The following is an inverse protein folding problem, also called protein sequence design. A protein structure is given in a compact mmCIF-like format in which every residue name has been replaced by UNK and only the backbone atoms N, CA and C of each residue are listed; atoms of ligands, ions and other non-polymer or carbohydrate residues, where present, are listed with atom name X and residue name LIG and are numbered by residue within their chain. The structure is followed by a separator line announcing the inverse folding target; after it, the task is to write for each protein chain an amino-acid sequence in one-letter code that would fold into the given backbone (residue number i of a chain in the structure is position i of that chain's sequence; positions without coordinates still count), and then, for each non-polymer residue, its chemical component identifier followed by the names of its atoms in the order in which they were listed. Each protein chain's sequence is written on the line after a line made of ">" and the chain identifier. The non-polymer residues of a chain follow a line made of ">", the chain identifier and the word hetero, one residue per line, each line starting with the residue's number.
data_IF_152547161005
#
_entry.id   IF_152547161005
#
_cell.length_a   1.000
_cell.length_b   1.000
_cell.length_c   1.000
_cell.angle_alpha   90.00
_cell.angle_beta   90.00
_cell.angle_gamma   90.00
#
_symmetry.space_group_name_H-M   'P 1'
#
loop_
_entity.id
_entity.type
_entity.pdbx_description
1 polymer ?
#
# COMPACT_ATOMS: atom_id res chain seq x y z
N UNK A 1 26.90 -44.34 -42.14
CA UNK A 1 27.23 -43.59 -43.23
C UNK A 1 25.94 -42.55 -43.33
N UNK A 2 25.61 -41.66 -42.83
CA UNK A 2 25.74 -40.19 -42.15
C UNK A 2 24.42 -40.01 -41.45
N UNK A 3 24.00 -40.55 -39.94
CA UNK A 3 23.79 -39.57 -39.21
C UNK A 3 23.21 -38.12 -39.65
N UNK A 4 22.45 -37.30 -39.42
CA UNK A 4 22.58 -35.79 -38.71
C UNK A 4 21.05 -35.90 -38.58
N UNK A 5 20.86 -35.87 -37.36
CA UNK A 5 19.81 -35.38 -36.42
C UNK A 5 19.59 -33.81 -36.07
N UNK A 6 18.72 -33.09 -36.39
CA UNK A 6 18.95 -31.73 -35.88
C UNK A 6 17.77 -31.90 -34.83
N UNK A 7 17.93 -31.42 -33.31
CA UNK A 7 17.30 -31.38 -32.08
C UNK A 7 17.68 -30.20 -31.79
N UNK A 8 16.49 -29.32 -31.08
CA UNK A 8 16.93 -28.40 -30.49
C UNK A 8 17.49 -26.98 -31.19
N UNK A 9 16.27 -25.33 -30.34
CA UNK A 9 15.97 -25.28 -29.04
C UNK A 9 14.98 -24.36 -29.34
N UNK A 10 13.97 -24.11 -27.95
CA UNK A 10 12.69 -23.57 -28.24
C UNK A 10 13.55 -22.55 -26.88
N UNK A 11 14.04 -21.27 -27.19
CA UNK A 11 14.56 -20.29 -26.04
C UNK A 11 13.19 -19.89 -25.38
N UNK A 12 12.58 -20.62 -24.26
CA UNK A 12 11.85 -19.99 -23.58
C UNK A 12 11.90 -18.20 -22.87
N UNK A 13 11.49 -17.39 -22.95
CA UNK A 13 11.14 -16.26 -22.84
C UNK A 13 10.91 -16.11 -21.16
N UNK A 14 11.98 -16.48 -20.36
CA UNK A 14 12.18 -16.32 -18.92
C UNK A 14 11.55 -14.85 -18.47
N UNK A 15 10.78 -14.27 -18.64
CA UNK A 15 10.81 -12.76 -18.38
C UNK A 15 9.54 -12.74 -17.04
N UNK A 16 9.20 -13.91 -16.56
CA UNK A 16 8.06 -13.77 -15.23
C UNK A 16 8.55 -14.18 -13.96
N UNK A 17 8.82 -13.32 -13.18
CA UNK A 17 8.64 -14.08 -11.68
C UNK A 17 7.36 -13.82 -11.01
N UNK A 18 7.21 -15.22 -10.82
CA UNK A 18 5.68 -15.51 -10.05
C UNK A 18 5.68 -15.34 -8.52
N UNK A 19 5.01 -14.55 -7.95
CA UNK A 19 5.29 -14.50 -6.25
C UNK A 19 3.58 -14.86 -5.69
N UNK A 20 3.35 -16.07 -5.78
CA UNK A 20 2.38 -16.51 -4.54
C UNK A 20 2.96 -16.38 -3.41
N UNK A 21 2.04 -15.58 -2.59
CA UNK A 21 2.41 -15.84 -0.64
C UNK A 21 1.30 -16.55 -0.61
N UNK A 22 1.61 -17.55 0.03
CA UNK A 22 0.89 -18.57 1.41
C UNK A 22 0.58 -17.97 2.44
N UNK A 23 -1.09 -18.34 2.48
CA UNK A 23 -2.25 -18.28 2.96
C UNK A 23 -2.16 -18.33 4.66
N UNK A 24 -1.26 -18.57 5.46
CA UNK A 24 -1.77 -19.03 6.79
C UNK A 24 -0.11 -18.15 7.33
N UNK A 25 -0.60 -17.12 8.06
CA UNK A 25 -0.80 -16.34 9.72
C UNK A 25 -1.69 -15.36 9.58
N UNK A 26 -1.73 -15.15 10.83
CA UNK A 26 -2.94 -13.90 11.49
C UNK A 26 -4.26 -14.55 11.56
N UNK A 27 -4.43 -15.72 12.26
CA UNK A 27 -5.64 -15.37 13.82
C UNK A 27 -5.26 -14.90 14.94
N UNK A 28 -6.04 -13.45 15.67
CA UNK A 28 -5.40 -12.52 16.59
C UNK A 28 -6.75 -11.55 16.86
N UNK A 29 -7.72 -12.47 16.98
CA UNK A 29 -9.35 -12.14 17.84
C UNK A 29 -9.33 -11.49 19.05
N UNK A 30 -9.41 -10.38 19.58
CA UNK A 30 -10.52 -9.67 20.80
C UNK A 30 -11.42 -8.84 19.96
N UNK A 31 -12.75 -9.00 21.63
CA UNK A 31 -13.70 -8.86 21.06
C UNK A 31 -14.76 -7.83 20.72
N UNK A 32 -15.98 -7.93 20.73
CA UNK A 32 -16.83 -6.58 19.68
C UNK A 32 -17.06 -6.31 21.02
N UNK A 33 -16.90 -4.61 21.33
CA UNK A 33 -18.16 -3.88 22.36
C UNK A 33 -18.69 -3.72 21.64
N UNK A 34 -20.18 -3.49 22.10
CA UNK A 34 -21.72 -3.33 21.87
C UNK A 34 -21.71 -2.11 22.35
N UNK A 35 -21.94 -0.82 21.86
CA UNK A 35 -22.58 0.39 23.32
C UNK A 35 -23.78 0.33 23.13
N UNK A 36 -23.88 0.58 24.45
CA UNK A 36 -25.29 0.61 24.97
C UNK A 36 -26.14 2.33 25.04
N UNK A 37 -27.40 1.60 25.05
CA UNK A 37 -28.76 2.71 24.60
C UNK A 37 -28.55 3.90 25.24
N UNK A 38 -27.72 4.35 25.88
CA UNK A 38 -28.28 5.44 26.70
C UNK A 38 -27.42 6.85 26.52
N UNK A 39 -26.98 7.06 25.33
CA UNK A 39 -25.86 8.00 24.48
C UNK A 39 -26.25 8.97 23.81
N UNK A 40 -27.62 8.95 23.44
CA UNK A 40 -28.26 9.71 22.65
C UNK A 40 -29.57 10.85 22.66
N UNK A 41 -28.58 11.59 23.90
CA UNK A 41 -29.62 12.89 24.43
C UNK A 41 -28.29 13.71 24.65
N UNK A 42 -27.39 14.16 24.18
CA UNK A 42 -26.74 15.36 24.07
C UNK A 42 -25.57 15.24 23.18
N UNK A 43 -25.89 16.09 22.31
CA UNK A 43 -24.95 16.96 20.68
C UNK A 43 -25.60 17.98 19.99
N UNK A 44 -25.77 19.17 20.06
CA UNK A 44 -26.43 20.07 19.65
C UNK A 44 -24.59 20.62 19.17
N UNK A 45 -24.59 20.63 17.59
CA UNK A 45 -23.40 21.27 17.21
C UNK A 45 -22.39 20.26 16.38
N UNK A 46 -22.43 18.86 16.62
CA UNK A 46 -21.32 18.20 15.72
C UNK A 46 -22.85 17.70 14.67
N UNK A 47 -21.84 18.35 13.37
CA UNK A 47 -22.64 17.11 12.01
C UNK A 47 -21.57 16.15 12.08
N UNK A 48 -22.09 15.25 13.13
CA UNK A 48 -21.46 13.89 13.18
C UNK A 48 -22.25 12.92 12.30
N UNK A 49 -22.06 12.72 10.92
CA UNK A 49 -22.12 11.28 10.44
C UNK A 49 -22.48 10.65 11.56
N UNK A 50 -23.56 9.87 11.60
CA UNK A 50 -23.63 8.79 12.57
C UNK A 50 -22.22 7.80 12.10
N UNK A 51 -21.35 7.44 13.00
CA UNK A 51 -20.33 6.96 12.71
C UNK A 51 -20.14 5.68 12.33
N UNK A 52 -22.08 5.14 11.89
CA UNK A 52 -22.19 3.69 11.70
C UNK A 52 -23.02 3.58 9.99
N UNK A 53 -23.79 4.93 10.28
CA UNK A 53 -24.52 4.71 8.94
C UNK A 53 -23.48 5.15 7.53
N UNK A 54 -23.42 3.86 6.68
CA UNK A 54 -22.87 3.26 5.13
C UNK A 54 -23.95 4.45 4.58
N UNK A 55 -24.54 4.54 4.73
CA UNK A 55 -25.36 5.87 3.10
C UNK A 55 -25.13 7.46 3.39
N UNK A 56 -24.42 7.33 4.80
CA UNK A 56 -24.31 9.00 4.91
C UNK A 56 -22.57 9.54 5.15
N UNK A 57 -21.64 8.23 4.84
CA UNK A 57 -20.42 8.70 4.71
C UNK A 57 -19.38 9.63 3.92
N UNK A 58 -19.04 10.95 3.56
CA UNK A 58 -18.53 11.94 3.20
C UNK A 58 -16.90 12.52 3.93
N UNK A 59 -16.62 12.32 3.17
CA UNK A 59 -15.14 13.22 3.53
C UNK A 59 -14.52 14.13 2.67
N UNK A 60 -14.11 15.11 3.34
CA UNK A 60 -13.49 16.51 2.43
C UNK A 60 -12.60 16.06 1.51
N UNK A 61 -12.46 16.42 0.26
CA UNK A 61 -11.46 16.37 -1.62
C UNK A 61 -10.49 17.24 -1.35
N UNK A 62 -9.63 17.61 -1.27
CA UNK A 62 -8.78 17.97 -2.11
C UNK A 62 -9.05 18.25 -3.68
N UNK A 63 -9.35 17.57 -4.53
CA UNK A 63 -9.07 17.25 -5.75
C UNK A 63 -7.67 17.31 -6.22
N UNK A 64 -6.65 16.84 -5.66
CA UNK A 64 -5.53 16.70 -5.58
C UNK A 64 -4.29 18.00 -5.08
N UNK A 65 -4.79 19.46 -4.50
CA UNK A 65 -4.39 20.06 -3.89
C UNK A 65 -3.61 19.97 -2.81
N UNK A 66 -3.49 18.77 -2.38
CA UNK A 66 -3.36 18.36 -1.41
C UNK A 66 -1.81 18.10 -1.42
N UNK A 67 -1.68 17.39 -2.61
CA UNK A 67 -0.22 17.29 -3.52
C UNK A 67 0.41 18.37 -4.17
N UNK A 68 -0.09 19.86 -4.58
CA UNK A 68 0.64 20.67 -4.81
C UNK A 68 2.13 20.88 -4.50
N UNK A 69 1.83 21.29 -3.28
CA UNK A 69 3.60 21.29 -2.64
C UNK A 69 4.29 19.77 -2.38
N UNK A 70 4.14 19.03 -2.25
CA UNK A 70 4.66 17.27 -2.26
C UNK A 70 4.86 16.89 -3.80
N UNK A 71 4.32 17.60 -5.20
CA UNK A 71 3.79 16.96 -6.08
C UNK A 71 5.56 16.52 -6.82
N UNK A 72 6.77 17.06 -6.16
CA UNK A 72 8.01 16.59 -6.66
C UNK A 72 8.40 15.69 -6.66
N UNK A 73 8.13 15.17 -4.72
CA UNK A 73 8.03 14.43 -3.88
C UNK A 73 7.75 13.33 -4.61
N UNK A 74 6.28 13.33 -4.79
CA UNK A 74 5.86 12.26 -5.23
C UNK A 74 5.87 11.58 -6.89
N UNK A 75 5.66 12.38 -7.72
CA UNK A 75 5.74 12.55 -9.41
C UNK A 75 6.97 13.28 -10.09
N UNK A 76 7.85 13.47 -9.30
CA UNK A 76 9.16 14.35 -9.70
C UNK A 76 10.30 13.22 -10.25
N UNK A 77 10.78 12.96 -11.63
CA UNK A 77 11.62 12.14 -11.87
C UNK A 77 13.09 12.86 -11.51
N UNK A 78 13.23 13.80 -11.07
CA UNK A 78 15.05 14.51 -11.00
C UNK A 78 15.69 13.80 -9.81
N UNK A 79 15.07 12.74 -8.91
CA UNK A 79 15.58 11.88 -7.88
C UNK A 79 14.69 10.78 -7.86
N UNK A 80 15.37 9.56 -7.40
CA UNK A 80 15.18 8.26 -7.27
C UNK A 80 13.89 8.37 -6.17
N UNK A 81 12.97 7.79 -6.31
CA UNK A 81 11.50 7.37 -5.15
C UNK A 81 12.18 7.12 -3.94
N UNK A 82 13.33 6.21 -3.82
CA UNK A 82 13.92 5.86 -2.45
C UNK A 82 14.22 7.23 -1.91
N UNK A 83 14.86 8.11 -2.62
CA UNK A 83 15.05 9.18 -1.96
C UNK A 83 13.99 10.61 -1.68
N UNK A 84 13.00 10.57 -2.21
CA UNK A 84 12.39 11.49 -2.11
C UNK A 84 10.66 10.88 -1.42
N UNK A 85 10.74 9.52 -1.11
CA UNK A 85 9.74 8.72 -1.07
C UNK A 85 10.26 8.01 0.71
N UNK A 86 10.39 8.55 1.78
CA UNK A 86 10.35 7.70 2.33
C UNK A 86 9.86 7.11 3.57
N UNK A 87 9.93 5.81 4.50
CA UNK A 87 9.10 4.81 4.84
C UNK A 87 9.88 4.72 6.25
N UNK A 88 9.13 4.27 7.23
CA UNK A 88 9.76 3.89 8.37
C UNK A 88 9.90 4.72 9.21
N UNK A 89 9.74 6.10 8.97
CA UNK A 89 9.66 6.90 10.55
C UNK A 89 9.08 6.36 11.32
N UNK A 90 9.36 6.44 12.90
CA UNK A 90 8.85 6.11 13.76
C UNK A 90 7.75 7.41 14.12
N UNK A 91 5.94 7.23 13.85
CA UNK A 91 5.48 8.13 13.97
C UNK A 91 4.95 8.84 15.36
N UNK A 92 5.29 8.30 16.07
CA UNK A 92 5.25 8.87 17.52
C UNK A 92 6.31 10.03 17.60
N UNK A 93 7.14 10.26 16.66
CA UNK A 93 8.04 11.50 16.39
C UNK A 93 7.62 13.08 16.25
N UNK A 94 6.57 12.66 15.27
CA UNK A 94 5.82 13.46 15.18
C UNK A 94 4.16 14.02 15.08
N UNK A 95 3.93 14.98 15.89
CA UNK A 95 2.78 15.17 16.85
C UNK A 95 1.41 14.98 15.73
N UNK A 96 1.84 16.08 14.85
CA UNK A 96 0.91 16.10 13.62
C UNK A 96 0.44 14.66 13.08
N UNK A 97 1.38 13.70 12.65
CA UNK A 97 1.38 12.64 12.16
C UNK A 97 1.44 11.38 12.87
N UNK A 98 1.01 11.49 14.46
CA UNK A 98 0.57 10.58 15.90
C UNK A 98 -0.89 10.77 15.84
N UNK A 99 -1.28 12.17 15.97
CA UNK A 99 -2.80 12.45 15.52
C UNK A 99 -3.45 12.27 14.50
N UNK A 100 -3.07 12.34 13.04
CA UNK A 100 -3.74 12.05 12.10
C UNK A 100 -3.75 10.27 12.17
N UNK A 101 -3.10 9.59 12.56
CA UNK A 101 -3.06 8.50 12.22
C UNK A 101 -3.97 7.98 13.58
N UNK A 102 -4.24 8.55 14.76
CA UNK A 102 -5.27 8.14 15.43
C UNK A 102 -6.41 8.87 15.32
N UNK A 103 -6.68 9.23 14.97
CA UNK A 103 -8.04 10.53 13.92
C UNK A 103 -8.02 9.15 12.88
N UNK A 104 -7.45 8.49 12.10
CA UNK A 104 -7.73 7.35 10.99
C UNK A 104 -8.10 6.31 11.50
N UNK A 105 -7.65 5.95 12.91
CA UNK A 105 -7.94 4.60 13.57
C UNK A 105 -9.41 5.34 14.30
N UNK A 106 -9.62 5.98 14.64
CA UNK A 106 -10.68 6.57 15.09
C UNK A 106 -12.07 6.34 13.90
N UNK A 107 -11.74 6.87 12.90
CA UNK A 107 -12.40 7.25 11.25
C UNK A 107 -12.25 5.78 10.76
N UNK A 108 -11.72 5.01 11.19
CA UNK A 108 -11.87 3.40 10.66
C UNK A 108 -12.95 2.86 9.58
N UNK A 109 -14.34 2.93 10.54
CA UNK A 109 -15.30 2.12 9.69
C UNK A 109 -15.81 3.65 9.04
N UNK A 110 -15.55 4.52 9.04
CA UNK A 110 -16.52 5.46 8.32
C UNK A 110 -15.26 5.84 6.64
N UNK A 111 -13.80 5.65 7.05
CA UNK A 111 -12.70 5.16 6.06
C UNK A 111 -13.10 4.01 5.19
N UNK A 112 -13.23 3.36 5.83
CA UNK A 112 -13.50 1.53 5.14
C UNK A 112 -14.59 1.56 4.22
N UNK A 113 -15.91 2.03 4.70
CA UNK A 113 -16.82 2.69 3.58
C UNK A 113 -16.62 3.49 2.61
N UNK A 114 -16.20 4.73 2.85
CA UNK A 114 -15.94 5.24 1.64
C UNK A 114 -14.77 4.87 0.73
N UNK A 115 -13.41 4.40 0.93
CA UNK A 115 -12.74 3.60 0.48
C UNK A 115 -13.01 2.68 -0.43
N UNK A 116 -14.37 2.10 0.17
CA UNK A 116 -15.12 1.02 -0.96
C UNK A 116 -15.93 2.10 -1.89
N UNK A 117 -16.31 2.94 -1.85
CA UNK A 117 -17.44 3.70 -2.43
C UNK A 117 -16.43 4.46 -3.55
N UNK A 118 -15.21 4.85 -3.51
CA UNK A 118 -14.47 5.61 -3.99
C UNK A 118 -14.02 4.34 -5.02
N UNK A 119 -13.69 2.84 -4.29
CA UNK A 119 -13.46 1.75 -5.69
C UNK A 119 -14.36 1.64 -6.27
N UNK A 120 -15.82 1.69 -6.43
CA UNK A 120 -17.10 1.45 -7.01
C UNK A 120 -17.01 2.47 -7.95
N UNK A 121 -16.62 4.16 -7.43
CA UNK A 121 -16.79 4.90 -8.50
C UNK A 121 -16.05 4.84 -9.65
N UNK A 122 -14.72 4.74 -8.99
CA UNK A 122 -13.73 5.02 -10.26
C UNK A 122 -13.17 3.57 -10.71
N UNK A 123 -14.04 2.61 -10.38
CA UNK A 123 -13.68 0.80 -10.68
C UNK A 123 -12.53 0.39 -11.02
N UNK A 124 -11.37 0.86 -10.09
CA UNK A 124 -10.07 0.62 -10.45
C UNK A 124 -9.57 0.80 -8.81
N UNK A 125 -8.46 -0.42 -8.11
CA UNK A 125 -7.91 -0.18 -7.16
C UNK A 125 -7.43 0.72 -7.00
N UNK A 126 -6.93 1.18 -5.74
CA UNK A 126 -6.46 2.28 -5.67
C UNK A 126 -6.28 3.39 -3.66
N UNK A 127 -5.69 4.02 -3.26
CA UNK A 127 -5.67 4.17 -2.14
C UNK A 127 -6.44 5.69 -1.82
N UNK A 128 -6.80 6.36 -0.39
CA UNK A 128 -7.02 7.31 0.10
C UNK A 128 -5.19 7.70 0.79
N UNK A 129 -4.86 8.94 0.28
CA UNK A 129 -4.48 9.92 0.74
C UNK A 129 -4.65 11.14 1.59
N UNK A 130 -4.17 11.08 2.81
CA UNK A 130 -4.01 12.86 3.50
C UNK A 130 -2.55 13.29 3.66
N UNK A 131 -2.61 14.29 3.59
CA UNK A 131 -1.51 15.37 3.98
C UNK A 131 -1.56 15.81 5.24
N UNK A 132 -0.91 15.64 6.12
CA UNK A 132 -0.88 15.54 7.43
C UNK A 132 -1.13 17.51 7.96
N UNK A 133 -0.06 17.83 6.92
CA UNK A 133 -0.33 19.57 6.93
C UNK A 133 -1.26 21.05 6.34
N UNK A 134 -2.27 19.60 5.49
CA UNK A 134 -3.07 20.88 4.24
C UNK A 134 -4.64 20.30 4.97
N UNK A 135 -5.00 21.58 5.13
CA UNK A 135 -6.33 21.46 5.21
C UNK A 135 -7.21 22.56 4.57
N UNK A 136 -8.30 22.24 3.88
CA UNK A 136 -8.78 23.20 2.68
C UNK A 136 -9.79 24.27 3.51
N UNK A 137 -9.49 25.66 3.17
CA UNK A 137 -10.05 26.80 3.58
C UNK A 137 -11.38 27.30 4.34
N UNK A 138 -12.25 26.34 3.61
CA UNK A 138 -13.73 25.73 3.77
C UNK A 138 -13.90 24.79 5.50
N UNK A 139 -12.95 24.46 5.52
CA UNK A 139 -12.69 22.92 6.13
C UNK A 139 -11.67 22.59 6.96
N UNK A 140 -11.48 23.72 7.66
CA UNK A 140 -9.99 23.84 8.15
C UNK A 140 -9.31 23.16 9.86
N UNK A 141 -10.62 22.44 9.75
CA UNK A 141 -10.28 21.11 10.92
C UNK A 141 -10.44 19.92 10.68
N UNK A 142 -10.72 19.80 9.02
CA UNK A 142 -11.07 18.25 8.52
C UNK A 142 -9.64 17.89 7.83
N UNK A 143 -9.44 16.97 7.68
CA UNK A 143 -8.93 16.10 6.62
C UNK A 143 -9.11 16.10 5.56
N UNK A 144 -8.27 16.10 4.68
CA UNK A 144 -8.77 16.42 2.78
C UNK A 144 -8.43 15.07 2.54
N UNK A 145 -9.05 14.33 1.53
CA UNK A 145 -8.95 12.80 1.19
C UNK A 145 -8.59 12.55 -0.36
N UNK A 146 -7.43 12.57 -0.80
CA UNK A 146 -7.98 12.29 -1.94
C UNK A 146 -7.63 10.40 -2.60
N UNK A 147 -7.94 9.62 -3.29
CA UNK A 147 -8.39 8.28 -3.87
C UNK A 147 -7.20 8.57 -5.13
N UNK A 148 -6.25 7.75 -5.00
CA UNK A 148 -5.23 7.31 -6.43
C UNK A 148 -5.13 5.90 -6.61
N UNK A 149 -5.84 5.78 -7.63
CA UNK A 149 -5.87 4.80 -8.74
C UNK A 149 -4.55 3.98 -9.08
N UNK A 150 -4.56 2.87 -9.18
CA UNK A 150 -3.54 2.32 -9.01
C UNK A 150 -2.21 2.59 -10.36
N UNK A 151 -2.87 3.44 -11.80
CA UNK A 151 -2.20 4.28 -12.74
C UNK A 151 -1.81 4.96 -12.77
N UNK A 152 -2.35 6.31 -11.37
CA UNK A 152 -2.16 7.64 -11.10
C UNK A 152 -0.50 7.25 -10.11
N UNK A 153 -0.62 6.20 -9.35
CA UNK A 153 0.63 5.31 -8.54
C UNK A 153 1.72 5.26 -9.15
N UNK A 154 1.78 4.63 -10.44
CA UNK A 154 2.57 4.02 -11.47
C UNK A 154 3.61 5.10 -11.59
N UNK A 155 2.92 6.67 -11.67
CA UNK A 155 3.98 7.86 -11.62
C UNK A 155 4.82 8.06 -10.70
N UNK A 156 4.30 7.53 -9.41
CA UNK A 156 5.32 8.00 -8.15
C UNK A 156 7.02 7.31 -8.17
N UNK A 157 7.14 5.44 -9.07
CA UNK A 157 7.76 4.68 -9.44
C UNK A 157 7.99 4.12 -7.91
N UNK A 158 7.48 4.74 -6.71
CA UNK A 158 7.85 3.93 -5.59
C UNK A 158 7.10 2.09 -5.64
N UNK A 159 8.35 1.55 -5.27
CA UNK A 159 7.63 -0.08 -4.98
C UNK A 159 6.76 -0.29 -4.41
N UNK A 160 6.77 0.38 -3.44
CA UNK A 160 5.81 0.46 -1.67
C UNK A 160 4.14 0.61 -2.18
N UNK A 161 4.29 2.15 -2.61
CA UNK A 161 3.17 2.47 -2.83
C UNK A 161 2.43 1.67 -3.63
N UNK A 162 2.87 1.17 -5.21
CA UNK A 162 2.14 0.49 -6.27
C UNK A 162 1.47 -0.71 -5.53
N UNK A 163 2.14 -1.43 -5.02
CA UNK A 163 2.42 -3.01 -4.40
C UNK A 163 1.25 -2.74 -3.22
N UNK A 164 1.04 -1.81 -2.49
CA UNK A 164 0.30 -1.48 -1.67
C UNK A 164 -1.34 -1.78 -2.24
N UNK A 165 -1.58 -1.12 -3.31
CA UNK A 165 -2.61 -1.07 -4.14
C UNK A 165 -3.18 -2.19 -5.43
N UNK A 166 -2.13 -2.60 -5.62
CA UNK A 166 -1.67 -3.50 -6.88
C UNK A 166 -2.21 -4.70 -6.84
N UNK A 167 -2.50 -5.45 -5.17
CA UNK A 167 -2.67 -6.73 -4.69
C UNK A 167 -3.56 -7.17 -3.42
N UNK A 168 -4.44 -5.62 -3.31
CA UNK A 168 -4.94 -5.90 -1.91
C UNK A 168 -6.51 -6.09 -2.43
N UNK A 169 -7.89 -6.83 -1.54
CA UNK A 169 -9.01 -7.22 -2.31
C UNK A 169 -9.44 -5.52 -1.66
N UNK A 170 -10.17 -5.34 -2.39
CA UNK A 170 -11.20 -3.63 -2.49
C UNK A 170 -12.01 -4.14 -1.42
N UNK A 171 -12.88 -5.35 -1.66
CA UNK A 171 -13.73 -5.92 -0.97
C UNK A 171 -13.78 -5.70 0.38
N UNK A 172 -12.06 -5.42 1.08
CA UNK A 172 -11.79 -6.07 2.26
C UNK A 172 -11.08 -5.38 3.26
N UNK A 173 -10.70 -4.90 2.41
CA UNK A 173 -9.72 -3.78 2.56
C UNK A 173 -9.44 -2.31 2.22
N UNK A 174 -9.09 -1.14 2.93
CA UNK A 174 -8.82 0.10 2.38
C UNK A 174 -7.96 0.17 2.65
N UNK A 175 -6.66 1.00 1.66
CA UNK A 175 -5.38 1.23 2.03
C UNK A 175 -5.61 2.65 2.39
N UNK A 176 -4.78 3.61 3.44
CA UNK A 176 -4.79 5.01 3.78
C UNK A 176 -3.34 5.20 3.99
N UNK A 177 -3.02 6.11 2.91
CA UNK A 177 -1.32 6.70 3.20
C UNK A 177 -1.47 7.95 3.54
N UNK A 178 -0.95 7.98 5.22
CA UNK A 178 -0.79 9.19 5.46
C UNK A 178 0.59 9.68 5.74
N UNK A 179 0.83 11.36 4.96
CA UNK A 179 2.52 11.82 4.43
C UNK A 179 2.29 13.00 4.83
N UNK A 180 3.61 13.25 5.12
CA UNK A 180 4.33 14.64 5.95
C UNK A 180 5.17 15.51 4.74
N UNK A 181 5.36 16.22 4.42
CA UNK A 181 6.24 16.81 3.60
C UNK A 181 7.32 17.57 4.57
N UNK A 182 8.58 16.99 3.31
CA UNK A 182 9.29 17.88 4.43
C UNK A 182 9.20 19.58 3.65
N UNK A 183 9.97 20.39 4.70
CA UNK A 183 9.85 22.01 4.68
C UNK A 183 10.04 22.53 3.41
N UNK A 184 10.94 21.65 2.33
CA UNK A 184 10.61 22.33 0.83
C UNK A 184 9.48 21.49 0.00
N UNK A 185 8.72 20.71 0.54
CA UNK A 185 8.05 19.92 -0.51
C UNK A 185 8.69 18.64 -1.15
N UNK A 186 10.40 18.49 -1.40
CA UNK A 186 10.94 17.79 -2.13
C UNK A 186 10.85 16.46 -1.79
N UNK A 187 10.62 15.98 -0.45
CA UNK A 187 10.58 14.48 -0.10
C UNK A 187 9.32 14.55 1.19
N UNK A 188 8.84 12.99 1.13
CA UNK A 188 7.62 13.19 1.98
C UNK A 188 8.47 12.18 2.96
N UNK A 189 7.92 11.95 4.33
CA UNK A 189 7.86 10.55 5.12
C UNK A 189 6.10 10.45 5.05
N UNK A 190 6.63 8.80 4.90
CA UNK A 190 4.93 8.23 4.34
C UNK A 190 4.55 7.09 5.43
N UNK A 191 3.44 6.74 5.65
CA UNK A 191 2.97 5.73 6.34
C UNK A 191 1.67 4.87 5.94
N UNK A 192 1.92 3.79 5.95
CA UNK A 192 0.47 2.68 5.60
C UNK A 192 -0.28 2.54 6.64
N UNK A 193 -1.75 2.24 6.85
CA UNK A 193 -2.79 2.14 7.40
C UNK A 193 -3.47 0.87 6.28
N UNK A 194 -3.57 -0.24 6.43
CA UNK A 194 -4.58 -1.21 6.34
C UNK A 194 -6.25 -1.12 6.76
N UNK A 195 -7.35 -0.49 6.60
CA UNK A 195 -8.69 -0.35 6.98
C UNK A 195 -9.51 -1.27 7.03
N UNK A 196 -10.16 -1.87 7.59
CA UNK A 196 -11.65 -3.19 7.11
C UNK A 196 -12.43 -2.16 6.51
N UNK A 197 -13.50 -2.94 5.77
CA UNK A 197 -14.14 -2.63 4.77
C UNK A 197 -15.12 -3.27 5.83
N UNK A 198 -16.20 -2.41 6.43
CA UNK A 198 -17.77 -2.92 8.07
C UNK A 198 -18.09 -4.00 6.98
N UNK A 199 -18.55 -4.49 7.34
CA UNK A 199 -19.48 -5.77 7.02
C UNK A 199 -20.96 -5.24 6.32
N UNK A 200 -21.40 -4.48 7.02
CA UNK A 200 -22.66 -3.88 6.50
C UNK A 200 -22.27 -2.99 4.82
N UNK A 201 -21.75 -2.33 5.15
CA UNK A 201 -20.98 -1.51 3.63
C UNK A 201 -20.64 -2.59 2.84
N UNK A 202 -19.97 -3.79 3.16
CA UNK A 202 -19.83 -5.08 2.06
C UNK A 202 -21.15 -5.55 1.59
N UNK A 203 -22.30 -5.85 2.70
CA UNK A 203 -22.81 -6.54 2.30
C UNK A 203 -24.35 -5.72 1.28
N UNK A 204 -24.40 -4.64 1.66
CA UNK A 204 -24.66 -3.10 0.90
C UNK A 204 -24.79 -3.16 -0.70
N UNK A 205 -23.73 -2.97 -0.33
CA UNK A 205 -23.11 -3.09 -2.15
C UNK A 205 -22.26 -4.28 -3.03
N UNK A 206 -22.26 -5.51 -2.16
CA UNK A 206 -22.30 -6.60 -3.04
C UNK A 206 -22.41 -7.28 -4.17
N UNK A 207 -23.08 -6.84 -4.41
CA UNK A 207 -23.81 -6.83 -5.89
C UNK A 207 -22.72 -5.96 -6.83
N UNK A 208 -22.45 -4.66 -6.62
CA UNK A 208 -21.78 -4.27 -7.78
C UNK A 208 -20.24 -4.28 -7.63
N UNK A 209 -19.94 -4.78 -6.03
CA UNK A 209 -18.38 -5.01 -5.94
C UNK A 209 -18.22 -6.19 -6.63
N UNK A 210 -18.86 -7.63 -6.89
CA UNK A 210 -19.08 -8.77 -7.28
C UNK A 210 -18.68 -8.20 -8.99
N UNK A 211 -19.77 -7.45 -9.29
CA UNK A 211 -19.64 -6.91 -10.70
C UNK A 211 -18.21 -6.22 -11.60
N UNK A 212 -17.70 -5.14 -10.42
CA UNK A 212 -16.90 -4.24 -10.69
C UNK A 212 -15.48 -5.53 -10.74
N UNK A 213 -15.06 -6.17 -9.49
CA UNK A 213 -14.11 -7.35 -9.11
C UNK A 213 -13.81 -7.90 -10.63
N UNK A 214 -14.79 -8.73 -11.54
CA UNK A 214 -14.73 -9.18 -12.85
C UNK A 214 -14.22 -8.31 -13.80
N UNK A 215 -14.18 -7.33 -13.79
CA UNK A 215 -13.58 -6.19 -14.40
C UNK A 215 -12.32 -5.43 -14.08
N UNK A 216 -11.79 -5.91 -12.99
CA UNK A 216 -10.65 -5.75 -12.85
C UNK A 216 -9.75 -6.67 -13.71
N UNK A 217 -8.13 -5.79 -13.87
CA UNK A 217 -7.44 -6.38 -14.63
C UNK A 217 -6.41 -7.45 -13.45
N UNK A 218 -6.17 -8.63 -14.37
CA UNK A 218 -5.79 -9.58 -13.76
C UNK A 218 -4.59 -9.69 -12.92
N UNK A 219 -4.24 -10.09 -11.83
CA UNK A 219 -3.18 -9.95 -11.01
C UNK A 219 -1.65 -9.76 -12.18
N UNK A 220 -1.79 -10.20 -13.43
CA UNK A 220 -0.32 -10.76 -13.71
C UNK A 220 -0.01 -8.70 -14.51
N UNK A 221 -1.41 -8.36 -15.03
CA UNK A 221 -1.48 -7.24 -15.72
C UNK A 221 -1.20 -6.05 -14.55
N UNK A 222 -0.80 -6.00 -13.42
CA UNK A 222 -0.71 -5.19 -12.44
C UNK A 222 0.90 -5.22 -12.82
N UNK A 223 1.60 -4.09 -13.58
CA UNK A 223 2.90 -3.95 -13.32
C UNK A 223 3.45 -2.45 -12.64
N UNK A 224 4.36 -3.04 -11.77
CA UNK A 224 5.02 -1.87 -10.27
C UNK A 224 6.03 -1.56 -11.19
N UNK A 225 6.19 -0.15 -11.78
CA UNK A 225 7.57 0.93 -12.29
C UNK A 225 8.55 1.39 -11.41
N UNK A 226 9.42 1.22 -11.34
CA UNK A 226 10.55 1.60 -10.00
C UNK A 226 11.74 2.23 -10.97
N UNK A 227 12.15 3.28 -10.34
CA UNK A 227 13.43 3.70 -11.17
C UNK A 227 15.11 2.89 -11.10
N UNK A 228 14.80 2.08 -9.94
CA UNK A 228 16.52 1.46 -10.54
C UNK A 228 15.50 -0.11 -10.28
N UNK A 229 16.01 -1.28 -10.94
CA UNK A 229 16.27 -2.97 -10.08
C UNK A 229 17.10 -3.04 -9.48
N UNK A 230 16.60 -3.20 -8.30
CA UNK A 230 17.64 -4.32 -7.46
C UNK A 230 18.33 -5.46 -7.97
N UNK A 231 19.09 -5.06 -8.31
CA UNK A 231 20.08 -6.72 -9.10
C UNK A 231 20.20 -7.25 -8.14
N UNK A 232 19.62 -8.24 -6.97
CA UNK A 232 20.21 -8.63 -5.92
C UNK A 232 21.10 -10.28 -6.36
N UNK A 233 22.38 -9.73 -6.83
CA UNK A 233 23.28 -10.54 -6.62
C UNK A 233 23.66 -11.19 -5.18
N UNK A 234 22.97 -12.66 -5.17
CA UNK A 234 23.21 -13.49 -4.29
C UNK A 234 24.65 -13.85 -4.94
N UNK A 235 25.52 -13.59 -3.42
CA UNK A 235 26.97 -14.17 -3.90
C UNK A 235 26.78 -15.40 -3.74
N UNK A 236 26.76 -16.29 -4.63
CA UNK A 236 26.80 -17.27 -4.42
C UNK A 236 27.88 -18.07 -5.90
N UNK A 237 28.84 -17.64 -6.46
CA UNK A 237 29.91 -18.50 -6.72
C UNK A 237 31.10 -18.66 -5.89
N UNK A 238 30.86 -19.87 -5.34
CA UNK A 238 31.42 -21.01 -5.20
C UNK A 238 32.97 -20.82 -4.64
N UNK A 239 33.78 -19.98 -3.79
CA UNK A 239 35.20 -20.21 -4.14
C UNK A 239 35.28 -22.19 -3.72
N UNK A 240 35.37 -22.87 -4.50
CA UNK A 240 36.18 -23.86 -4.50
C UNK A 240 37.64 -24.09 -3.50
N UNK A 241 37.59 -24.10 -2.54
CA UNK A 241 38.73 -24.17 -1.72
C UNK A 241 39.04 -25.66 -1.99
N UNK A 242 40.14 -26.04 -3.26
CA UNK A 242 40.61 -27.51 -3.05
C UNK A 242 41.18 -27.26 -1.41
N UNK A 243 41.10 -29.16 -1.11
CA UNK A 243 41.32 -29.12 -0.13
C UNK A 243 42.66 -30.12 -0.58
N UNK A 244 43.27 -29.39 -0.53
CA UNK A 244 44.64 -30.02 -0.23
C UNK A 244 44.88 -30.93 0.76
N UNK A 245 45.24 -32.25 0.66
CA UNK A 245 45.29 -33.01 2.02
C UNK A 245 46.88 -33.22 1.81
N UNK A 246 47.28 -32.59 2.55
CA UNK A 246 48.58 -32.37 3.14
C UNK A 246 48.77 -34.13 3.88
N UNK A 247 49.59 -35.16 3.61
CA UNK A 247 50.21 -36.04 3.90
C UNK A 247 51.12 -35.84 5.48
N UNK A 248 50.81 -35.88 6.38
CA UNK A 248 51.25 -36.06 7.92
C UNK A 248 51.90 -37.46 8.62
N UNK A 249 52.12 -38.30 8.21
CA UNK A 249 52.74 -39.48 8.65
C UNK A 249 53.76 -40.07 7.74
N UNK A 250 55.16 -39.04 7.60
CA UNK A 250 56.41 -39.54 7.91
C UNK A 250 57.19 -38.76 8.76
N UNK A 251 57.52 -38.78 9.80
CA UNK A 251 59.17 -38.46 10.60
C UNK A 251 59.01 -39.11 12.50
N UNK A 252 58.43 -40.44 12.38
CA UNK A 252 58.92 -40.26 13.70
C UNK A 252 59.23 -41.62 13.97
N UNK A 253 60.64 -42.24 13.38
CA UNK A 253 61.84 -43.20 13.35
C UNK A 253 62.96 -43.17 13.24
N UNK A 254 63.72 -42.48 13.87
CA UNK A 254 64.75 -42.75 14.02
C UNK A 254 64.89 -42.66 15.85
#
# INVERSE_FOLDING_TARGET
>A
MEDEDDEEEDEDDNRRVHFSPKASDIWGGSPRSVPSKSLSQAHNGFQTTLINDASNVRFVESRGAAFDFASEAFFGNARLARDRIHWLFPADKDERVANMLSWVQKMSFNLGTYGLMKFLERKERGALFVNTIFRMHQHPREPAFDYLTFNQLQGTMDKTLQESVAFYDPARLVIVFVYLPSQTGNSVAIWRRKVHVPDNARLKYQGEVNAIVKTLRKAEEYVVMVDEYVINFSPNVQATSEKKKRKWWKLFLS
#
